data_IF_628968379559
#
_entry.id   IF_628968379559
#
_cell.length_a   1.000
_cell.length_b   1.000
_cell.length_c   1.000
_cell.angle_alpha   90.00
_cell.angle_beta   90.00
_cell.angle_gamma   90.00
#
_symmetry.space_group_name_H-M   'P 1'
#
loop_
_entity.id
_entity.type
_entity.pdbx_description
1 polymer ?
#
# COMPACT_ATOMS: atom_id res chain seq x y z
N UNK A 1 -23.61 -8.72 31.03
CA UNK A 1 -22.33 -8.92 30.71
C UNK A 1 -22.65 -9.57 29.26
N UNK A 2 -23.20 -10.11 28.70
CA UNK A 2 -23.63 -10.58 27.50
C UNK A 2 -23.61 -9.77 26.13
N UNK A 3 -23.94 -8.60 26.44
CA UNK A 3 -23.93 -7.51 25.32
C UNK A 3 -22.49 -7.25 25.29
N UNK A 4 -21.57 -7.06 26.07
CA UNK A 4 -20.32 -6.69 26.61
C UNK A 4 -19.41 -7.95 25.64
N UNK A 5 -19.84 -8.77 26.19
CA UNK A 5 -18.84 -9.96 25.47
C UNK A 5 -19.69 -10.18 23.87
N UNK A 6 -20.72 -9.66 23.32
CA UNK A 6 -21.14 -9.75 21.88
C UNK A 6 -20.77 -8.51 21.07
N UNK A 7 -20.30 -7.89 22.16
CA UNK A 7 -19.75 -6.30 21.15
C UNK A 7 -18.04 -6.96 21.01
N UNK A 8 -17.63 -7.08 22.09
CA UNK A 8 -16.09 -7.58 21.61
C UNK A 8 -15.44 -8.70 20.99
N UNK A 9 -16.85 -9.37 21.06
CA UNK A 9 -16.90 -10.71 19.77
C UNK A 9 -16.85 -10.25 18.22
N UNK A 10 -17.96 -8.72 18.48
CA UNK A 10 -18.07 -8.10 17.01
C UNK A 10 -16.67 -7.23 17.10
N UNK A 11 -16.10 -6.65 17.54
CA UNK A 11 -14.83 -6.43 17.16
C UNK A 11 -13.61 -7.10 16.74
N UNK A 12 -13.77 -8.12 17.86
CA UNK A 12 -12.32 -9.43 17.15
C UNK A 12 -12.75 -9.73 16.20
N UNK A 13 -13.98 -10.51 15.30
CA UNK A 13 -14.24 -10.77 14.07
C UNK A 13 -14.58 -9.96 12.81
N UNK A 14 -14.93 -8.37 13.41
CA UNK A 14 -15.72 -7.50 12.06
C UNK A 14 -14.38 -6.77 12.08
N UNK A 15 -13.31 -5.76 13.16
CA UNK A 15 -12.66 -5.01 12.80
C UNK A 15 -11.51 -4.90 13.03
N UNK A 16 -11.12 -6.46 13.78
CA UNK A 16 -9.62 -6.58 14.12
C UNK A 16 -9.27 -7.03 12.88
N UNK A 17 -9.77 -7.98 11.98
CA UNK A 17 -8.92 -8.31 10.82
C UNK A 17 -8.80 -6.91 10.13
N UNK A 18 -9.87 -6.01 9.58
CA UNK A 18 -9.46 -4.72 8.91
C UNK A 18 -8.19 -4.55 9.16
N UNK A 19 -8.01 -4.05 10.69
CA UNK A 19 -7.01 -3.24 11.08
C UNK A 19 -6.00 -3.98 10.54
N UNK A 20 -5.58 -5.34 11.43
CA UNK A 20 -4.55 -6.03 10.45
C UNK A 20 -3.96 -6.26 9.02
N UNK A 21 -5.08 -6.14 8.62
CA UNK A 21 -5.11 -6.30 7.12
C UNK A 21 -4.07 -4.96 6.41
N UNK A 22 -4.83 -3.74 7.31
CA UNK A 22 -3.83 -2.90 7.01
C UNK A 22 -2.75 -1.87 7.13
N UNK A 23 -2.64 -2.85 8.93
CA UNK A 23 -1.28 -2.66 9.26
C UNK A 23 -0.52 -3.39 8.14
N UNK A 24 -0.28 -4.45 7.38
CA UNK A 24 0.42 -5.51 6.88
C UNK A 24 0.72 -4.45 5.57
N UNK A 25 -0.57 -4.35 5.01
CA UNK A 25 -0.29 -3.72 3.80
C UNK A 25 0.47 -2.32 3.79
N UNK A 26 0.05 -1.62 4.97
CA UNK A 26 1.21 -0.52 5.49
C UNK A 26 1.92 -0.22 4.87
N UNK A 27 2.66 -1.59 5.70
CA UNK A 27 4.46 -1.15 5.32
C UNK A 27 4.89 -1.15 4.04
N UNK A 28 4.07 -1.77 3.13
CA UNK A 28 4.00 -1.81 1.41
C UNK A 28 3.99 -0.09 1.24
N UNK A 29 3.04 0.23 1.35
CA UNK A 29 2.52 1.31 0.68
C UNK A 29 1.99 2.06 2.14
N UNK A 30 2.38 3.65 2.13
CA UNK A 30 1.57 4.78 2.85
C UNK A 30 -0.08 4.60 2.65
N UNK A 31 -0.90 4.02 3.38
CA UNK A 31 -2.36 3.65 2.95
C UNK A 31 -3.20 5.31 3.09
N UNK A 32 -3.77 5.81 2.02
CA UNK A 32 -4.60 7.05 2.48
C UNK A 32 -5.22 6.81 3.45
N UNK A 33 -4.71 8.14 4.37
CA UNK A 33 -5.69 8.52 5.55
C UNK A 33 -7.19 8.63 4.97
N UNK A 34 -8.00 8.16 4.38
CA UNK A 34 -9.07 8.32 3.70
C UNK A 34 -10.01 8.23 5.27
N UNK A 35 -10.80 9.42 5.43
CA UNK A 35 -11.74 9.28 6.44
C UNK A 35 -12.79 8.74 5.60
N UNK A 36 -13.14 7.41 5.81
CA UNK A 36 -14.01 6.52 5.14
C UNK A 36 -15.30 6.92 6.07
N UNK A 37 -16.21 6.43 5.62
CA UNK A 37 -17.56 6.49 6.46
C UNK A 37 -17.66 5.43 7.32
N UNK A 38 -17.79 5.42 8.24
CA UNK A 38 -17.72 4.14 9.39
C UNK A 38 -18.61 2.57 8.57
N UNK A 39 -19.49 2.88 8.04
CA UNK A 39 -20.28 1.70 6.96
C UNK A 39 -18.99 1.13 6.33
N UNK A 40 -18.16 2.28 4.98
CA UNK A 40 -17.51 1.67 4.09
C UNK A 40 -16.12 1.29 5.00
N UNK A 41 -15.77 1.36 6.17
CA UNK A 41 -14.95 0.83 6.73
C UNK A 41 -15.57 -0.63 7.30
N UNK A 42 -16.30 -0.61 7.58
CA UNK A 42 -17.24 -1.85 7.87
C UNK A 42 -17.00 -2.74 6.76
N UNK A 43 -17.62 -2.24 5.92
CA UNK A 43 -17.79 -3.20 4.50
C UNK A 43 -16.35 -3.99 3.84
N UNK A 44 -15.48 -2.41 3.79
CA UNK A 44 -13.94 -3.03 3.93
C UNK A 44 -13.48 -4.23 4.17
N UNK A 45 -14.03 -4.19 5.65
CA UNK A 45 -13.26 -5.15 6.81
C UNK A 45 -13.95 -6.59 6.41
N UNK A 46 -15.32 -6.66 6.37
CA UNK A 46 -16.31 -7.88 6.07
C UNK A 46 -15.32 -8.37 4.46
N UNK A 47 -15.36 -7.08 3.64
CA UNK A 47 -14.77 -8.01 2.11
C UNK A 47 -13.31 -9.00 2.71
N UNK A 48 -12.63 -8.09 3.37
CA UNK A 48 -11.38 -8.78 3.54
C UNK A 48 -11.24 -9.87 4.13
N UNK A 49 -12.28 -10.01 5.13
CA UNK A 49 -12.46 -11.10 5.54
C UNK A 49 -13.01 -12.42 5.40
N UNK A 50 -13.49 -12.21 3.74
CA UNK A 50 -14.32 -13.71 3.43
C UNK A 50 -13.35 -14.39 3.00
N UNK A 51 -12.11 -13.93 2.57
CA UNK A 51 -11.07 -14.84 2.13
C UNK A 51 -10.73 -15.93 3.19
N UNK A 52 -9.81 -14.53 4.20
CA UNK A 52 -9.19 -15.80 5.20
C UNK A 52 -10.11 -16.46 6.28
N UNK A 53 -11.34 -15.97 6.28
CA UNK A 53 -12.70 -16.83 7.32
C UNK A 53 -12.91 -18.27 6.50
N UNK A 54 -12.68 -18.04 5.66
CA UNK A 54 -13.02 -19.26 4.52
C UNK A 54 -11.97 -20.08 4.62
N UNK A 55 -10.76 -19.64 4.19
CA UNK A 55 -9.64 -20.40 4.71
C UNK A 55 -9.28 -21.15 6.10
N UNK A 56 -9.34 -20.51 6.95
CA UNK A 56 -9.27 -20.49 8.44
C UNK A 56 -10.56 -21.72 8.57
N UNK A 57 -11.98 -21.55 8.24
CA UNK A 57 -13.04 -22.68 8.08
C UNK A 57 -12.45 -23.80 7.59
N UNK A 58 -12.06 -24.09 6.51
CA UNK A 58 -11.29 -24.84 5.56
C UNK A 58 -10.23 -25.90 6.52
N UNK A 59 -9.43 -24.79 6.70
CA UNK A 59 -7.70 -25.42 7.31
C UNK A 59 -8.53 -26.05 9.13
N UNK A 60 -9.47 -25.82 9.63
CA UNK A 60 -9.73 -26.24 10.81
C UNK A 60 -10.81 -27.40 10.69
N UNK A 61 -11.37 -27.37 9.84
CA UNK A 61 -12.85 -28.56 9.54
C UNK A 61 -11.86 -29.79 8.77
N UNK A 62 -10.94 -29.70 7.50
CA UNK A 62 -10.73 -30.36 6.98
C UNK A 62 -8.81 -30.87 7.02
N UNK A 63 -8.31 -30.09 8.18
CA UNK A 63 -6.94 -30.79 8.58
C UNK A 63 -7.03 -30.82 9.86
N UNK A 64 -5.91 -31.91 10.36
CA UNK A 64 -5.41 -31.87 11.69
C UNK A 64 -5.49 -31.09 12.56
N UNK A 65 -4.67 -29.55 12.16
CA UNK A 65 -4.97 -28.19 12.84
C UNK A 65 -6.19 -27.90 13.71
N UNK A 66 -7.29 -28.17 13.25
CA UNK A 66 -8.69 -28.48 13.81
C UNK A 66 -8.30 -29.48 15.23
N UNK A 67 -7.06 -30.68 14.98
CA UNK A 67 -7.59 -31.41 16.20
C UNK A 67 -6.06 -30.94 16.95
N UNK A 68 -5.42 -29.90 16.89
CA UNK A 68 -4.11 -29.62 17.68
C UNK A 68 -3.81 -28.64 18.57
N UNK A 69 -4.06 -28.04 20.07
CA UNK A 69 -3.30 -29.77 20.85
C UNK A 69 -4.44 -30.37 21.19
N UNK A 70 -4.34 -31.39 21.17
CA UNK A 70 -5.73 -32.31 21.29
C UNK A 70 -5.90 -32.65 22.91
N UNK A 71 -6.27 -31.23 23.82
CA UNK A 71 -6.62 -31.70 24.83
C UNK A 71 -7.77 -32.19 24.98
N UNK A 72 -7.50 -33.47 25.50
CA UNK A 72 -8.36 -34.13 25.90
C UNK A 72 -9.18 -34.26 27.17
N UNK A 73 -9.50 -32.72 27.20
CA UNK A 73 -10.12 -31.72 28.48
C UNK A 73 -11.58 -31.73 27.86
N UNK A 74 -12.38 -32.58 28.78
CA UNK A 74 -13.79 -31.82 28.21
C UNK A 74 -14.67 -32.78 27.30
N UNK A 75 -15.86 -32.17 27.07
CA UNK A 75 -16.70 -32.98 26.02
C UNK A 75 -16.51 -32.68 24.69
N UNK A 76 -16.93 -33.48 23.90
CA UNK A 76 -16.64 -33.28 22.47
C UNK A 76 -17.18 -31.60 21.54
N UNK A 77 -16.59 -31.29 20.88
CA UNK A 77 -16.55 -30.08 20.34
C UNK A 77 -17.70 -29.58 20.36
N UNK A 78 -18.93 -30.49 19.68
CA UNK A 78 -20.16 -30.28 19.39
C UNK A 78 -21.25 -29.93 20.32
N UNK A 79 -20.80 -30.73 21.59
CA UNK A 79 -21.34 -31.04 22.92
C UNK A 79 -20.74 -29.63 23.77
N UNK A 80 -19.55 -29.37 23.80
CA UNK A 80 -19.10 -28.18 24.52
C UNK A 80 -19.97 -26.58 23.87
N UNK A 81 -20.01 -26.81 22.65
CA UNK A 81 -20.65 -24.98 22.24
C UNK A 81 -22.23 -25.61 22.55
N UNK A 82 -22.84 -26.97 22.68
CA UNK A 82 -24.46 -27.22 22.92
C UNK A 82 -24.99 -26.52 23.89
N UNK A 83 -23.73 -27.36 25.13
CA UNK A 83 -23.70 -27.11 26.53
C UNK A 83 -23.58 -25.62 26.75
N UNK A 84 -22.41 -24.90 26.30
CA UNK A 84 -22.49 -22.81 26.15
C UNK A 84 -23.94 -22.31 25.94
N UNK A 85 -24.33 -22.79 24.93
CA UNK A 85 -25.78 -22.31 24.17
C UNK A 85 -27.10 -22.49 24.95
N UNK A 86 -26.87 -23.91 25.63
CA UNK A 86 -27.74 -23.79 26.59
C UNK A 86 -27.99 -22.99 27.93
N UNK A 87 -26.96 -22.90 28.45
CA UNK A 87 -26.38 -22.49 29.69
C UNK A 87 -26.94 -20.74 30.00
N UNK A 88 -26.52 -20.03 27.88
CA UNK A 88 -27.51 -18.65 27.88
C UNK A 88 -28.95 -18.50 27.49
N UNK A 89 -29.56 -19.85 27.48
CA UNK A 89 -31.10 -19.81 27.03
C UNK A 89 -31.80 -20.15 28.17
N UNK A 90 -32.86 -19.16 28.83
CA UNK A 90 -33.73 -19.75 30.41
C UNK A 90 -34.43 -21.23 29.91
N UNK A 91 -33.92 -21.84 30.12
CA UNK A 91 -34.54 -23.00 30.17
C UNK A 91 -34.33 -24.50 31.11
N UNK A 92 -35.22 -25.62 31.08
CA UNK A 92 -34.62 -26.67 32.09
C UNK A 92 -33.02 -26.77 32.34
N UNK A 93 -32.93 -27.02 33.73
CA UNK A 93 -31.50 -27.12 34.50
C UNK A 93 -31.47 -28.47 33.64
N UNK A 94 -30.57 -28.53 33.29
CA UNK A 94 -29.80 -30.28 33.56
C UNK A 94 -29.17 -29.85 34.24
N UNK A 95 -29.80 -30.34 35.58
CA UNK A 95 -29.16 -30.12 37.00
C UNK A 95 -28.63 -31.96 36.83
N UNK A 96 -26.98 -32.16 36.97
CA UNK A 96 -26.69 -33.33 37.47
C UNK A 96 -26.27 -33.74 38.73
N UNK A 97 -26.85 -35.06 38.61
CA UNK A 97 -26.98 -35.49 40.49
C UNK A 97 -25.93 -34.43 41.75
N UNK A 98 -24.98 -33.58 41.43
CA UNK A 98 -23.69 -33.18 41.68
C UNK A 98 -23.71 -31.71 41.83
N UNK A 99 -24.13 -30.63 42.41
CA UNK A 99 -23.95 -29.28 41.91
C UNK A 99 -22.14 -28.46 41.41
N UNK A 100 -20.98 -29.58 42.34
CA UNK A 100 -20.29 -29.30 42.22
C UNK A 100 -19.52 -29.67 40.70
N UNK A 101 -20.18 -31.32 40.13
CA UNK A 101 -19.51 -31.82 39.07
C UNK A 101 -20.10 -31.08 37.62
N UNK A 102 -21.35 -30.11 38.26
CA UNK A 102 -22.44 -29.62 36.87
C UNK A 102 -21.37 -28.38 36.77
N UNK A 103 -20.71 -27.40 37.50
CA UNK A 103 -19.87 -26.06 37.73
C UNK A 103 -18.61 -26.54 37.15
N UNK A 104 -17.73 -27.71 36.83
CA UNK A 104 -16.69 -28.26 36.68
C UNK A 104 -16.98 -29.02 35.25
N UNK A 105 -18.11 -29.32 35.10
CA UNK A 105 -18.58 -29.55 33.50
C UNK A 105 -18.49 -28.24 32.41
N UNK A 106 -19.59 -27.61 32.94
CA UNK A 106 -19.93 -26.09 32.38
C UNK A 106 -18.33 -25.49 32.40
N UNK A 107 -17.61 -25.13 33.16
CA UNK A 107 -16.30 -24.44 33.04
C UNK A 107 -15.25 -25.17 32.13
N UNK A 108 -15.20 -26.74 31.80
CA UNK A 108 -14.58 -27.09 31.30
C UNK A 108 -14.98 -26.98 29.42
N UNK A 109 -16.33 -27.08 29.37
CA UNK A 109 -17.14 -26.70 28.16
C UNK A 109 -17.05 -25.11 27.69
N UNK A 110 -17.30 -23.81 28.67
CA UNK A 110 -16.65 -23.11 28.08
C UNK A 110 -15.05 -22.89 27.95
N UNK A 111 -13.73 -23.38 28.29
CA UNK A 111 -12.85 -23.33 28.14
C UNK A 111 -12.36 -24.27 27.11
N UNK A 112 -13.02 -25.51 26.53
CA UNK A 112 -13.11 -25.77 25.37
C UNK A 112 -13.41 -24.58 24.19
N UNK A 113 -14.93 -24.02 24.49
CA UNK A 113 -15.54 -22.82 23.45
C UNK A 113 -14.55 -22.31 23.43
N UNK A 114 -13.81 -21.77 24.29
CA UNK A 114 -12.83 -20.45 24.38
C UNK A 114 -11.24 -20.63 23.42
N UNK A 115 -10.97 -21.90 23.75
CA UNK A 115 -9.99 -22.21 22.96
C UNK A 115 -9.85 -22.59 21.58
N UNK A 116 -10.87 -22.62 20.97
CA UNK A 116 -11.86 -23.39 19.89
C UNK A 116 -11.75 -22.11 19.44
N UNK A 117 -12.69 -20.83 19.97
CA UNK A 117 -12.70 -19.57 19.24
C UNK A 117 -11.25 -19.08 18.85
N UNK A 118 -10.84 -18.87 20.22
CA UNK A 118 -9.07 -18.08 20.17
C UNK A 118 -8.37 -18.51 18.86
N UNK A 119 -8.26 -20.85 18.77
CA UNK A 119 -7.61 -20.87 17.33
C UNK A 119 -8.30 -20.29 16.05
N UNK A 120 -9.54 -20.04 16.18
CA UNK A 120 -9.85 -19.53 14.73
C UNK A 120 -10.23 -18.15 14.79
N UNK A 121 -9.66 -17.34 15.58
CA UNK A 121 -9.49 -15.92 15.71
C UNK A 121 -8.09 -15.84 15.18
N UNK A 122 -6.90 -16.89 15.95
CA UNK A 122 -5.51 -16.86 15.75
C UNK A 122 -5.35 -17.21 14.21
N UNK A 123 -5.83 -17.94 13.43
CA UNK A 123 -5.74 -18.00 12.09
C UNK A 123 -6.25 -17.46 11.14
N UNK A 124 -7.52 -16.71 11.58
CA UNK A 124 -8.51 -15.77 10.63
C UNK A 124 -7.23 -14.29 10.96
N UNK A 125 -6.55 -14.12 11.99
CA UNK A 125 -5.60 -12.71 11.93
C UNK A 125 -4.65 -13.39 11.22
N UNK A 126 -3.66 -14.50 11.54
CA UNK A 126 -2.66 -14.79 10.80
C UNK A 126 -3.11 -15.03 9.15
N UNK A 127 -4.20 -15.43 8.61
CA UNK A 127 -4.49 -14.80 7.39
C UNK A 127 -4.81 -14.12 6.95
N UNK A 128 -5.61 -13.02 7.57
CA UNK A 128 -5.68 -11.32 7.11
C UNK A 128 -4.22 -10.89 7.40
N UNK A 129 -3.79 -11.03 8.25
CA UNK A 129 -1.59 -10.67 7.78
C UNK A 129 -1.20 -11.37 6.82
N UNK A 130 -1.06 -12.25 6.52
CA UNK A 130 -1.09 -12.91 4.88
C UNK A 130 -0.96 -12.17 3.86
N UNK A 131 -2.69 -11.92 4.01
CA UNK A 131 -3.05 -11.30 2.74
C UNK A 131 -2.84 -10.13 2.50
N UNK A 132 -2.91 -9.17 3.69
CA UNK A 132 -2.05 -7.55 3.88
C UNK A 132 -0.77 -7.91 2.95
N UNK A 133 -0.02 -8.75 3.48
CA UNK A 133 1.27 -8.92 3.14
C UNK A 133 1.33 -9.25 1.79
N UNK A 134 0.35 -10.05 1.15
CA UNK A 134 0.11 -10.79 -0.31
C UNK A 134 0.17 -9.66 -1.30
N UNK A 135 -0.92 -9.06 -0.58
CA UNK A 135 -1.57 -7.84 -1.49
C UNK A 135 -0.97 -6.83 -1.59
N UNK A 136 0.35 -6.29 -0.19
CA UNK A 136 1.28 -4.87 -0.82
C UNK A 136 2.59 -5.92 -1.45
N UNK A 137 3.08 -7.41 -1.28
CA UNK A 137 3.92 -7.45 -2.66
C UNK A 137 3.65 -7.31 -3.86
N UNK A 138 2.31 -7.65 -3.85
CA UNK A 138 1.84 -7.40 -5.76
C UNK A 138 1.65 -5.94 -5.84
N UNK A 139 1.21 -5.46 -5.16
CA UNK A 139 0.83 -3.85 -5.39
C UNK A 139 3.15 -3.53 -5.63
N UNK A 140 4.01 -3.84 -4.72
CA UNK A 140 4.95 -3.50 -5.00
C UNK A 140 5.50 -4.10 -6.20
N UNK A 141 5.24 -4.63 -7.62
CA UNK A 141 5.74 -5.20 -8.43
C UNK A 141 4.61 -4.83 -9.77
N UNK A 142 3.97 -3.93 -9.22
CA UNK A 142 2.90 -3.03 -9.86
C UNK A 142 3.27 -2.83 -11.63
N UNK A 143 4.11 -1.98 -11.86
CA UNK A 143 5.17 -2.02 -12.90
C UNK A 143 5.59 -2.94 -13.43
N UNK A 144 6.05 -4.01 -13.03
CA UNK A 144 6.22 -5.57 -13.94
C UNK A 144 5.36 -6.18 -14.55
N UNK A 145 4.30 -5.61 -14.27
CA UNK A 145 2.64 -6.52 -15.04
C UNK A 145 2.63 -6.45 -16.59
N UNK A 146 2.82 -4.85 -16.96
CA UNK A 146 2.84 -4.55 -18.17
C UNK A 146 3.65 -5.29 -19.03
N UNK A 147 4.08 -6.91 -18.69
CA UNK A 147 5.11 -7.44 -19.73
C UNK A 147 3.93 -9.17 -20.03
N UNK A 148 3.10 -9.30 -21.05
CA UNK A 148 2.56 -9.99 -21.59
C UNK A 148 2.58 -11.62 -21.43
N UNK A 149 2.22 -11.81 -19.68
CA UNK A 149 2.10 -13.42 -19.66
C UNK A 149 0.17 -12.97 -18.97
N UNK A 150 -0.40 -14.21 -19.31
CA UNK A 150 -1.67 -14.13 -18.85
C UNK A 150 -1.99 -13.86 -17.70
N UNK A 151 -1.27 -14.65 -16.83
CA UNK A 151 -1.44 -14.41 -14.94
C UNK A 151 -1.59 -12.79 -14.74
N UNK A 152 -0.05 -12.11 -15.25
CA UNK A 152 -0.09 -10.37 -15.19
C UNK A 152 -1.26 -9.56 -15.50
N UNK A 153 -2.09 -9.93 -16.26
CA UNK A 153 -3.47 -9.15 -16.60
C UNK A 153 -4.32 -9.78 -15.93
N UNK A 154 -4.43 -10.52 -15.28
CA UNK A 154 -5.28 -10.51 -14.34
C UNK A 154 -5.00 -10.50 -13.01
N UNK A 155 -3.77 -10.34 -12.62
CA UNK A 155 -3.16 -9.73 -11.47
C UNK A 155 -3.48 -7.89 -11.83
N UNK A 156 -3.04 -7.26 -12.86
CA UNK A 156 -3.30 -6.11 -12.99
C UNK A 156 -4.93 -5.77 -13.33
N UNK A 157 -5.70 -6.65 -14.03
CA UNK A 157 -7.19 -6.35 -13.36
C UNK A 157 -7.93 -5.96 -11.96
N UNK A 158 -6.85 -6.98 -11.25
CA UNK A 158 -7.46 -7.42 -9.69
C UNK A 158 -6.98 -5.86 -9.31
N UNK A 159 -5.51 -5.54 -9.50
CA UNK A 159 -4.93 -4.26 -8.99
C UNK A 159 -5.67 -2.96 -9.12
N UNK A 160 -6.10 -2.93 -10.94
CA UNK A 160 -6.82 -1.75 -11.36
C UNK A 160 -8.40 -1.75 -10.94
N UNK A 161 -9.05 -2.74 -10.78
CA UNK A 161 -10.55 -2.68 -10.19
C UNK A 161 -10.73 -2.72 -8.73
N UNK A 162 -9.67 -3.78 -7.93
CA UNK A 162 -9.34 -3.32 -6.79
C UNK A 162 -8.84 -2.53 -5.97
N UNK A 163 -7.27 -2.86 -5.65
CA UNK A 163 -5.97 -2.13 -5.19
C UNK A 163 -6.27 -0.62 -5.44
N UNK A 164 -6.39 -0.17 -6.82
CA UNK A 164 -5.91 0.95 -7.16
C UNK A 164 -7.21 1.99 -6.43
N UNK A 165 -8.48 1.07 -6.65
CA UNK A 165 -9.43 2.28 -6.56
C UNK A 165 -9.66 2.54 -4.82
N UNK A 166 -8.91 2.06 -4.46
CA UNK A 166 -8.55 2.72 -2.57
C UNK A 166 -6.99 3.02 -2.63
N UNK A 167 -5.83 3.51 -3.85
CA UNK A 167 -4.72 3.86 -3.68
C UNK A 167 -5.10 5.17 -4.30
N UNK A 168 -4.34 6.60 -3.87
CA UNK A 168 -4.30 8.05 -4.61
C UNK A 168 -3.90 7.80 -5.90
N UNK A 169 -4.36 8.23 -6.65
CA UNK A 169 -3.86 8.05 -7.98
C UNK A 169 -2.74 9.58 -8.09
N UNK A 170 -2.48 10.21 -7.48
CA UNK A 170 -1.05 10.71 -7.06
C UNK A 170 -0.07 9.94 -6.37
N UNK A 171 -0.44 9.10 -5.78
CA UNK A 171 0.74 8.07 -5.27
C UNK A 171 1.20 6.93 -6.40
N UNK A 172 0.36 6.64 -7.24
CA UNK A 172 0.73 6.24 -8.48
C UNK A 172 1.92 6.97 -9.27
N UNK A 173 1.30 8.30 -9.56
CA UNK A 173 1.81 9.26 -10.78
C UNK A 173 3.08 9.72 -10.11
N UNK A 174 3.47 9.89 -8.76
CA UNK A 174 4.22 10.63 -7.84
C UNK A 174 5.22 9.48 -7.52
N UNK A 175 5.35 8.18 -7.38
CA UNK A 175 6.01 7.03 -7.27
C UNK A 175 7.04 6.81 -8.74
N UNK A 176 7.78 6.18 -8.50
CA UNK A 176 8.25 5.39 -9.28
C UNK A 176 7.67 3.95 -9.60
N UNK A 177 6.98 3.57 -8.58
CA UNK A 177 6.67 2.28 -8.45
C UNK A 177 5.37 1.38 -9.31
N UNK A 178 4.68 2.73 -10.13
CA UNK A 178 4.35 2.22 -11.51
C UNK A 178 4.97 1.64 -12.17
N UNK A 179 6.94 2.29 -12.05
CA UNK A 179 7.49 1.98 -13.49
C UNK A 179 7.84 0.61 -12.92
N UNK A 180 8.57 -0.25 -14.12
CA UNK A 180 9.17 -1.64 -13.96
C UNK A 180 10.65 -1.59 -13.36
N UNK A 181 10.86 -2.31 -12.34
CA UNK A 181 11.99 -2.51 -11.58
C UNK A 181 13.49 -1.94 -11.94
N UNK A 182 13.36 -2.01 -13.24
CA UNK A 182 14.66 -1.23 -14.15
C UNK A 182 15.16 0.02 -13.99
N UNK A 183 13.62 0.53 -13.94
CA UNK A 183 13.85 2.20 -13.82
C UNK A 183 13.56 2.63 -12.43
N UNK A 184 13.22 1.86 -11.16
CA UNK A 184 12.86 2.88 -9.82
C UNK A 184 13.62 3.39 -9.68
N UNK A 185 14.80 3.81 -10.00
CA UNK A 185 16.26 5.01 -9.63
C UNK A 185 15.70 5.90 -10.51
N UNK A 186 14.60 6.47 -11.33
CA UNK A 186 14.55 7.41 -11.86
C UNK A 186 14.44 8.65 -10.81
N UNK A 187 14.26 9.88 -10.91
CA UNK A 187 13.87 10.79 -10.53
C UNK A 187 12.58 11.77 -11.11
N UNK A 188 11.39 11.45 -10.28
CA UNK A 188 10.39 12.32 -10.63
C UNK A 188 10.66 14.07 -10.45
N UNK A 189 10.84 14.02 -12.35
CA UNK A 189 10.56 15.95 -11.89
C UNK A 189 9.20 16.51 -12.42
N UNK A 190 8.81 17.21 -11.91
CA UNK A 190 7.45 18.12 -12.19
C UNK A 190 7.54 19.35 -12.79
N UNK A 191 6.81 19.83 -13.70
CA UNK A 191 6.92 21.15 -13.89
C UNK A 191 5.45 21.56 -14.00
N UNK A 192 4.93 22.69 -12.80
CA UNK A 192 4.12 22.96 -12.34
C UNK A 192 3.84 24.03 -12.47
N UNK A 193 2.55 24.39 -13.32
CA UNK A 193 2.13 26.36 -13.70
C UNK A 193 1.28 26.87 -12.24
N UNK A 194 2.15 27.16 -11.47
CA UNK A 194 1.39 27.70 -10.43
C UNK A 194 1.07 29.61 -10.40
N UNK A 195 0.05 29.50 -10.11
CA UNK A 195 -0.52 31.49 -10.58
C UNK A 195 0.10 32.29 -11.54
N UNK A 196 -0.01 31.50 -12.75
CA UNK A 196 0.83 31.87 -13.90
C UNK A 196 2.58 31.93 -14.37
N UNK A 197 3.09 31.61 -12.95
CA UNK A 197 4.18 31.37 -13.39
C UNK A 197 4.72 29.69 -13.43
N UNK A 198 5.82 29.19 -14.40
CA UNK A 198 5.97 27.87 -14.61
C UNK A 198 7.48 27.70 -13.39
N UNK A 199 7.15 26.76 -12.63
CA UNK A 199 7.91 26.30 -11.88
C UNK A 199 8.40 24.69 -12.42
N UNK A 200 9.71 24.21 -12.12
CA UNK A 200 10.41 22.97 -12.61
C UNK A 200 11.28 22.61 -11.34
N UNK A 201 11.16 21.09 -10.99
CA UNK A 201 11.90 20.75 -9.89
C UNK A 201 11.52 18.79 -9.80
N UNK A 202 12.79 18.91 -8.73
CA UNK A 202 12.29 17.28 -8.89
C UNK A 202 11.13 16.96 -7.43
N UNK A 203 10.42 16.21 -7.75
CA UNK A 203 9.32 15.98 -6.63
C UNK A 203 10.08 14.91 -5.38
N UNK A 204 9.71 15.93 -4.13
CA UNK A 204 10.66 14.70 -2.91
C UNK A 204 9.24 14.61 -2.22
N UNK A 205 8.39 15.29 -1.95
CA UNK A 205 6.90 14.93 -1.06
C UNK A 205 5.75 15.36 -1.70
N UNK A 206 4.37 14.76 -1.22
CA UNK A 206 3.30 15.76 -1.59
C UNK A 206 2.25 15.36 -0.71
N UNK A 207 1.35 16.75 -0.49
CA UNK A 207 0.54 16.51 0.97
C UNK A 207 -1.05 16.39 -0.04
N UNK A 208 -1.61 15.21 0.55
CA UNK A 208 -3.00 14.44 0.16
C UNK A 208 -3.84 15.16 1.64
N UNK A 209 -5.18 15.80 1.06
CA UNK A 209 -6.55 16.05 1.84
C UNK A 209 -7.04 14.50 2.27
N UNK A 210 -8.16 14.27 3.24
CA UNK A 210 -8.75 13.24 3.36
C UNK A 210 -9.60 12.60 2.35
N UNK A 211 -9.76 13.43 1.62
CA UNK A 211 -10.36 13.09 0.38
C UNK A 211 -9.53 12.42 -0.14
N UNK A 212 -8.01 12.51 -0.22
CA UNK A 212 -6.91 11.65 -1.48
C UNK A 212 -6.83 12.93 -2.11
N UNK A 213 -7.33 14.17 -2.45
CA UNK A 213 -7.29 15.11 -3.31
C UNK A 213 -5.84 15.64 -3.20
N UNK A 214 -4.75 16.26 -3.98
CA UNK A 214 -3.62 17.12 -3.56
C UNK A 214 -3.90 18.38 -3.01
N UNK A 215 -3.04 18.68 -1.93
CA UNK A 215 -3.07 19.88 -1.38
C UNK A 215 -1.76 21.18 -1.56
N UNK A 216 -0.72 20.04 -1.78
CA UNK A 216 0.47 20.96 -2.27
C UNK A 216 1.50 19.38 -2.38
N UNK A 217 2.78 19.82 -2.86
CA UNK A 217 3.89 19.39 -3.23
C UNK A 217 4.85 20.30 -3.43
N UNK A 218 6.01 19.24 -2.58
CA UNK A 218 6.97 20.03 -2.54
C UNK A 218 8.52 19.86 -3.30
N UNK A 219 9.14 20.54 -4.01
CA UNK A 219 10.28 20.86 -5.14
C UNK A 219 11.13 20.94 -4.46
N UNK A 220 12.32 19.62 -4.84
CA UNK A 220 13.86 20.24 -4.48
C UNK A 220 14.36 20.67 -5.73
N UNK A 221 15.50 21.69 -5.72
CA UNK A 221 16.26 21.96 -6.67
C UNK A 221 15.25 22.89 -7.75
N UNK A 222 14.58 23.82 -7.19
CA UNK A 222 13.35 24.16 -8.16
C UNK A 222 13.89 24.78 -8.72
N UNK A 223 13.08 25.54 -9.89
CA UNK A 223 13.82 26.52 -10.79
C UNK A 223 11.81 27.57 -11.27
N UNK A 224 12.30 28.98 -11.21
CA UNK A 224 11.55 29.75 -11.96
C UNK A 224 11.61 30.12 -13.55
N UNK A 225 10.44 29.85 -14.16
CA UNK A 225 10.81 30.41 -15.46
C UNK A 225 10.34 31.96 -15.63
N UNK A 226 11.13 32.70 -16.23
CA UNK A 226 11.55 34.23 -16.39
C UNK A 226 10.68 34.09 -17.84
N UNK A 227 8.87 34.20 -17.75
CA UNK A 227 8.35 34.81 -19.07
C UNK A 227 8.43 36.10 -19.57
N UNK A 228 8.31 37.17 -18.66
CA UNK A 228 8.43 38.36 -18.54
C UNK A 228 9.94 39.04 -19.16
N UNK A 229 10.99 38.32 -19.12
CA UNK A 229 12.65 38.24 -19.62
C UNK A 229 12.53 37.73 -20.99
N UNK A 230 11.87 36.66 -21.37
CA UNK A 230 11.86 36.28 -22.87
C UNK A 230 11.12 37.49 -23.60
N UNK A 231 9.43 37.52 -22.95
CA UNK A 231 9.29 38.56 -24.34
C UNK A 231 9.76 39.55 -23.99
N UNK A 232 10.34 40.36 -23.60
CA UNK A 232 11.00 41.52 -23.45
C UNK A 232 12.40 40.94 -24.30
N UNK A 233 13.06 40.18 -24.21
CA UNK A 233 14.76 39.63 -25.08
C UNK A 233 14.20 39.57 -26.35
N UNK A 234 12.76 38.84 -26.50
CA UNK A 234 11.99 39.35 -27.68
C UNK A 234 11.74 39.95 -28.86
N UNK A 235 11.55 41.34 -27.69
CA UNK A 235 10.88 42.73 -28.45
C UNK A 235 12.09 43.62 -28.86
N UNK A 236 13.28 42.90 -28.11
CA UNK A 236 14.77 43.60 -28.79
C UNK A 236 15.39 42.70 -29.64
N UNK A 237 14.62 41.57 -30.34
CA UNK A 237 15.09 41.16 -31.44
C UNK A 237 16.30 39.92 -30.90
N UNK A 238 16.69 39.62 -29.23
CA UNK A 238 17.82 38.53 -28.50
C UNK A 238 17.32 37.39 -28.81
N UNK A 239 17.66 36.54 -29.43
CA UNK A 239 17.42 34.97 -29.53
C UNK A 239 18.62 34.22 -28.36
N UNK A 240 17.92 33.82 -26.85
CA UNK A 240 18.54 33.06 -26.37
C UNK A 240 18.15 31.93 -26.38
N UNK A 241 18.59 30.81 -25.50
CA UNK A 241 18.13 29.00 -25.84
C UNK A 241 17.05 29.47 -24.23
N UNK A 242 15.96 28.82 -24.77
CA UNK A 242 14.96 28.87 -23.53
C UNK A 242 15.50 28.44 -22.16
N UNK A 243 16.17 27.44 -22.22
CA UNK A 243 17.21 26.98 -20.92
C UNK A 243 17.85 28.66 -19.92
N UNK A 244 17.99 29.06 -20.51
CA UNK A 244 18.90 30.23 -20.27
C UNK A 244 17.72 31.29 -19.53
N UNK A 245 16.40 31.32 -19.36
CA UNK A 245 15.38 31.99 -19.21
C UNK A 245 15.37 31.34 -17.14
N UNK A 246 15.75 29.93 -17.30
CA UNK A 246 15.19 29.41 -16.01
C UNK A 246 16.32 29.66 -14.87
N UNK A 247 15.92 30.44 -13.62
CA UNK A 247 16.46 30.89 -12.72
C UNK A 247 16.47 29.68 -11.75
N UNK A 248 17.26 29.31 -10.77
CA UNK A 248 17.37 28.64 -9.40
C UNK A 248 16.43 29.76 -8.62
N UNK A 249 15.56 29.00 -7.66
CA UNK A 249 15.04 29.46 -6.49
C UNK A 249 15.88 29.34 -5.32
N UNK A 250 16.45 30.38 -4.79
CA UNK A 250 16.90 30.37 -3.55
C UNK A 250 16.55 29.41 -2.35
N UNK A 251 16.89 28.29 -1.98
CA UNK A 251 15.91 27.27 -0.83
C UNK A 251 16.22 25.70 -1.08
N UNK A 252 16.55 24.97 -0.16
CA UNK A 252 16.16 23.75 -0.15
C UNK A 252 15.34 23.06 -0.76
N UNK A 253 13.79 23.45 -1.19
CA UNK A 253 12.48 23.11 -0.94
C UNK A 253 11.85 24.06 -1.20
N UNK A 254 10.98 23.83 -2.18
CA UNK A 254 9.61 24.99 -2.69
C UNK A 254 8.19 23.98 -2.22
N UNK A 255 7.90 24.58 -1.43
CA UNK A 255 6.14 24.32 -1.13
C UNK A 255 5.47 25.31 -2.42
N UNK A 256 4.51 24.03 -3.23
CA UNK A 256 3.30 24.69 -4.44
C UNK A 256 2.35 24.12 -3.40
N UNK A 257 1.02 25.17 -3.79
CA UNK A 257 -0.19 24.72 -3.11
C UNK A 257 -0.76 24.41 -4.01
N UNK A 258 -1.76 23.29 -4.40
CA UNK A 258 -2.45 22.56 -4.95
C UNK A 258 -3.73 23.71 -5.80
N UNK A 259 -4.02 24.40 -5.00
CA UNK A 259 -4.88 25.29 -5.34
C UNK A 259 -4.66 26.34 -6.47
N UNK A 260 -3.29 26.90 -6.19
CA UNK A 260 -2.68 27.35 -7.46
C UNK A 260 -2.19 26.93 -8.83
N UNK A 261 -2.25 25.55 -9.06
CA UNK A 261 -1.48 25.06 -9.77
C UNK A 261 -2.56 24.73 -10.74
N UNK A 262 -2.29 25.37 -12.16
CA UNK A 262 -3.42 25.78 -13.13
C UNK A 262 -2.94 23.77 -14.01
N UNK A 263 -1.97 23.94 -14.28
CA UNK A 263 -1.37 22.61 -14.86
C UNK A 263 -0.20 21.93 -14.72
N UNK A 264 0.16 20.91 -14.64
CA UNK A 264 1.45 20.31 -14.36
C UNK A 264 1.57 19.06 -15.17
N UNK A 265 2.94 18.79 -15.75
CA UNK A 265 3.60 17.76 -16.53
C UNK A 265 4.67 16.90 -15.31
N UNK A 266 4.52 15.71 -15.70
CA UNK A 266 5.27 14.50 -14.82
C UNK A 266 6.21 14.06 -15.63
N UNK A 267 7.30 14.09 -15.43
CA UNK A 267 8.58 13.50 -16.49
C UNK A 267 9.01 12.57 -15.23
N UNK A 268 9.12 11.40 -15.91
CA UNK A 268 10.73 10.23 -15.35
C UNK A 268 11.83 10.23 -15.67
N UNK A 269 12.76 11.25 -14.96
CA UNK A 269 13.92 11.39 -15.54
C UNK A 269 14.58 10.25 -15.24
N UNK A 270 15.45 10.18 -15.84
CA UNK A 270 17.02 8.91 -15.20
C UNK A 270 17.51 9.82 -14.13
N UNK A 271 17.88 9.16 -12.98
CA UNK A 271 18.60 9.56 -12.21
C UNK A 271 19.99 10.43 -12.92
N UNK A 272 20.26 11.65 -12.45
CA UNK A 272 21.01 12.48 -12.94
C UNK A 272 22.24 11.59 -12.59
N UNK A 273 23.08 11.19 -13.31
CA UNK A 273 24.34 10.48 -13.27
C UNK A 273 25.04 11.22 -12.35
N UNK A 274 25.51 10.94 -11.30
CA UNK A 274 26.29 11.44 -10.88
C UNK A 274 27.86 10.64 -11.41
N UNK A 275 28.13 11.98 -11.65
CA UNK A 275 29.56 11.91 -12.75
C UNK A 275 30.44 10.69 -11.87
N UNK A 276 29.94 9.54 -12.67
CA UNK A 276 30.55 8.12 -11.68
C UNK A 276 32.36 8.32 -11.81
N UNK A 277 32.55 8.99 -10.65
CA UNK A 277 34.21 9.52 -10.65
C UNK A 277 35.08 8.26 -11.69
N UNK A 278 36.04 8.38 -12.12
CA UNK A 278 36.76 7.62 -13.03
C UNK A 278 37.18 7.05 -11.66
N UNK A 279 37.58 7.13 -10.27
CA UNK A 279 38.14 6.38 -9.74
C UNK A 279 36.96 5.55 -9.06
N UNK A 280 35.46 5.70 -9.02
CA UNK A 280 34.79 4.39 -8.29
C UNK A 280 34.72 3.28 -9.96
N UNK A 281 34.53 3.95 -11.24
CA UNK A 281 34.72 3.17 -12.06
C UNK A 281 35.95 2.55 -12.20
N UNK A 282 36.74 2.34 -11.99
CA UNK A 282 38.42 1.71 -11.72
C UNK A 282 38.23 1.04 -10.71
N UNK A 283 38.16 1.31 -9.47
CA UNK A 283 37.41 0.99 -8.49
C UNK A 283 36.57 -0.68 -8.50
N UNK A 284 35.60 -0.79 -9.18
CA UNK A 284 34.35 -1.34 -9.83
C UNK A 284 34.84 -2.45 -10.94
N UNK A 285 35.54 -1.97 -11.85
CA UNK A 285 36.59 -2.55 -13.20
C UNK A 285 37.65 -3.08 -12.83
N UNK A 286 38.68 -2.79 -12.31
CA UNK A 286 40.16 -2.83 -11.90
C UNK A 286 40.96 -1.55 -12.77
N UNK A 287 41.98 -1.16 -12.08
CA UNK A 287 42.67 -0.04 -13.01
C UNK A 287 43.07 -0.71 -13.96
N UNK A 288 43.07 -1.21 -15.00
CA UNK A 288 43.42 -2.06 -16.45
C UNK A 288 42.58 -1.43 -17.19
N UNK A 289 40.97 -1.06 -17.14
CA UNK A 289 39.93 -1.04 -17.82
C UNK A 289 40.17 0.37 -18.27
N UNK A 290 39.91 -0.16 -19.88
CA UNK A 290 40.04 1.12 -20.63
C UNK A 290 38.39 1.89 -21.04
N UNK A 291 38.30 2.66 -19.90
CA UNK A 291 37.12 3.85 -19.96
C UNK A 291 37.00 4.11 -21.01
N UNK A 292 36.36 4.20 -22.24
CA UNK A 292 36.05 5.16 -23.47
C UNK A 292 34.92 5.94 -23.27
N UNK A 293 34.96 7.10 -23.34
CA UNK A 293 33.35 7.89 -23.41
C UNK A 293 33.24 8.08 -24.96
N UNK A 294 32.02 7.67 -24.67
CA UNK A 294 31.08 7.83 -26.00
C UNK A 294 31.17 8.97 -25.96
N UNK A 295 31.05 9.65 -27.79
CA UNK A 295 31.12 11.01 -28.01
C UNK A 295 29.46 11.00 -27.35
N UNK A 296 29.10 12.36 -27.52
CA UNK A 296 27.71 12.68 -26.66
C UNK A 296 26.77 12.75 -27.52
N UNK A 297 27.08 12.50 -29.28
CA UNK A 297 25.75 12.08 -30.06
C UNK A 297 25.55 10.87 -30.41
N UNK A 298 25.73 10.06 -29.82
CA UNK A 298 25.78 8.37 -30.13
C UNK A 298 24.60 7.83 -29.92
N UNK A 299 23.65 8.35 -29.40
CA UNK A 299 21.89 8.24 -29.24
C UNK A 299 21.22 8.77 -30.70
N UNK A 300 21.55 8.24 -31.56
CA UNK A 300 20.92 8.59 -32.96
C UNK A 300 19.88 6.94 -32.62
N UNK A 301 18.29 7.39 -32.32
CA UNK A 301 17.39 6.10 -32.33
C UNK A 301 17.81 5.33 -34.43
N UNK A 302 18.02 4.19 -34.24
CA UNK A 302 17.96 3.07 -35.72
C UNK A 302 16.83 3.45 -36.22
N UNK A 303 15.35 4.22 -35.83
CA UNK A 303 14.40 4.09 -36.42
C UNK A 303 14.03 5.30 -37.23
N UNK A 304 14.76 6.42 -37.19
CA UNK A 304 14.52 7.59 -38.31
C UNK A 304 15.97 8.23 -38.98
N UNK A 305 15.89 7.21 -40.08
CA UNK A 305 17.33 7.10 -41.13
C UNK A 305 16.36 7.02 -42.60
N UNK A 306 16.19 8.10 -43.68
CA UNK A 306 15.53 8.10 -44.81
C UNK A 306 15.82 6.72 -45.50
#
# INVERSE_FOLDING_TARGET
MSALVAGFLLIGYLLAPGVIYRLFFSAYIPARRYQRTRTEEVVFSLLVTIVPFVLSWILLVHTPLGNLPNLSIGPSKAEAYRIVFRSLLPGPELTPPNPLTARAHLADSYLRAFLEQGRFLSLLWLFCALEGWASGLIVSRYGDYSTNQRMHRLLKRFCDDFLLTYVSEWELLFTTRSLPRNQQDFDVEIDALAAGILYRGKLVDWFLDQDGKLEGIFLERAARYQQAELERDRAHGVQKTRESYWRVIPGAKLYLVASTIANYNIRYAPPMQQDTTLAQLRARFGEEAIITQLPPDSFEDPINSP
#
